data_IF_264074095686
#
_entry.id   IF_264074095686
#
_cell.length_a   1.000
_cell.length_b   1.000
_cell.length_c   1.000
_cell.angle_alpha   90.00
_cell.angle_beta   90.00
_cell.angle_gamma   90.00
#
_symmetry.space_group_name_H-M   'P 1'
#
loop_
_entity.id
_entity.type
_entity.pdbx_description
1 polymer ?
#
# COMPACT_ATOMS: atom_id res chain seq x y z
N UNK A 1 -31.65 27.42 -5.82
CA UNK A 1 -30.85 28.37 -5.07
C UNK A 1 -31.10 27.39 -3.59
N UNK A 2 -32.61 27.75 -3.24
CA UNK A 2 -33.18 26.99 -1.92
C UNK A 2 -32.90 25.82 -2.06
N UNK A 3 -33.17 25.03 -2.60
CA UNK A 3 -33.42 23.96 -2.69
C UNK A 3 -31.85 23.40 -2.22
N UNK A 4 -30.52 23.49 -3.22
CA UNK A 4 -29.36 23.04 -2.63
C UNK A 4 -28.57 23.70 -1.43
N UNK A 5 -29.15 25.01 -1.21
CA UNK A 5 -28.89 25.41 0.25
C UNK A 5 -29.63 24.56 1.55
N UNK A 6 -30.49 24.32 1.47
CA UNK A 6 -31.37 23.24 2.41
C UNK A 6 -31.02 21.61 1.94
N UNK A 7 -30.52 21.60 1.30
CA UNK A 7 -29.80 20.00 1.01
C UNK A 7 -28.05 20.22 1.49
N UNK A 8 -27.51 21.22 1.34
CA UNK A 8 -25.91 21.19 2.17
C UNK A 8 -26.32 21.62 3.80
N UNK A 9 -27.40 21.98 4.30
CA UNK A 9 -27.64 22.42 5.63
C UNK A 9 -27.90 20.54 6.60
N UNK A 10 -28.45 20.37 5.08
CA UNK A 10 -29.08 18.85 6.09
C UNK A 10 -27.93 18.36 6.11
N UNK A 11 -26.62 17.86 5.29
CA UNK A 11 -25.47 17.32 5.27
C UNK A 11 -24.97 17.61 6.76
N UNK A 12 -24.58 18.92 7.25
CA UNK A 12 -23.87 19.71 7.97
C UNK A 12 -25.16 19.01 9.52
N UNK A 13 -25.88 18.99 9.47
CA UNK A 13 -27.05 18.85 10.79
C UNK A 13 -27.19 17.08 10.74
N UNK A 14 -26.63 16.38 9.94
CA UNK A 14 -27.08 15.08 9.47
C UNK A 14 -25.63 14.27 10.19
N UNK A 15 -24.51 15.47 10.32
CA UNK A 15 -23.14 14.65 10.94
C UNK A 15 -23.20 15.44 11.88
N UNK A 16 -23.38 16.55 12.42
CA UNK A 16 -23.41 16.60 13.86
C UNK A 16 -24.41 16.32 15.06
N UNK A 17 -25.16 15.51 14.29
CA UNK A 17 -26.44 14.85 15.01
C UNK A 17 -25.91 14.04 15.15
N UNK A 18 -25.31 12.90 14.52
CA UNK A 18 -25.21 11.47 14.34
C UNK A 18 -25.94 10.89 13.45
N UNK A 19 -26.85 11.66 12.79
CA UNK A 19 -28.01 10.78 12.24
C UNK A 19 -28.01 9.64 11.00
N UNK A 20 -27.01 9.94 10.44
CA UNK A 20 -26.74 9.17 8.91
C UNK A 20 -25.93 7.91 9.69
N UNK A 21 -25.79 6.70 9.51
CA UNK A 21 -25.21 5.50 9.71
C UNK A 21 -23.94 5.82 8.95
N UNK A 22 -23.85 6.26 8.21
CA UNK A 22 -22.58 6.33 7.09
C UNK A 22 -21.49 7.06 7.71
N UNK A 23 -21.77 7.87 8.94
CA UNK A 23 -21.07 9.02 9.71
C UNK A 23 -20.21 7.58 10.27
N UNK A 24 -21.12 6.58 10.65
CA UNK A 24 -19.77 5.67 11.99
C UNK A 24 -19.63 4.14 11.19
N UNK A 25 -20.09 3.61 9.60
CA UNK A 25 -19.41 2.69 8.86
C UNK A 25 -18.09 2.65 9.08
N UNK A 26 -17.30 3.30 8.86
CA UNK A 26 -15.84 3.24 9.14
C UNK A 26 -15.31 3.29 10.49
N UNK A 27 -15.05 2.15 11.30
CA UNK A 27 -14.26 2.15 12.55
C UNK A 27 -12.76 3.04 12.67
N UNK A 28 -12.63 3.05 11.22
CA UNK A 28 -10.77 4.11 11.42
C UNK A 28 -11.34 5.33 11.02
N UNK A 29 -12.15 5.94 10.98
CA UNK A 29 -12.82 7.72 11.00
C UNK A 29 -12.93 8.18 12.17
N UNK A 30 -12.28 8.97 12.26
CA UNK A 30 -12.61 9.71 13.60
C UNK A 30 -13.63 10.98 13.38
N UNK A 31 -14.93 10.90 14.20
CA UNK A 31 -15.94 12.13 14.32
C UNK A 31 -15.22 13.51 14.72
N UNK A 32 -14.98 14.57 13.38
CA UNK A 32 -13.64 15.73 13.29
C UNK A 32 -14.36 16.79 12.60
N UNK A 33 -13.63 17.77 12.51
CA UNK A 33 -13.81 18.80 11.26
C UNK A 33 -13.14 18.10 10.22
N UNK A 34 -12.10 17.12 9.90
CA UNK A 34 -11.67 16.79 8.89
C UNK A 34 -12.63 15.43 8.44
N UNK A 35 -13.04 14.83 9.28
CA UNK A 35 -14.10 13.80 8.76
C UNK A 35 -15.34 14.36 8.34
N UNK A 36 -16.22 15.72 8.84
CA UNK A 36 -17.04 16.62 8.34
C UNK A 36 -16.61 16.82 6.79
N UNK A 37 -15.67 17.51 6.55
CA UNK A 37 -15.26 17.97 5.11
C UNK A 37 -15.24 16.52 4.52
N UNK A 38 -14.54 15.41 4.54
CA UNK A 38 -14.66 14.34 3.57
C UNK A 38 -16.30 13.67 3.75
N UNK A 39 -16.95 13.75 4.48
CA UNK A 39 -18.13 12.90 4.57
C UNK A 39 -19.24 14.67 3.36
N UNK A 40 -18.77 15.93 3.64
CA UNK A 40 -19.39 16.60 2.82
C UNK A 40 -18.66 16.41 1.34
N UNK A 41 -17.81 15.98 1.11
CA UNK A 41 -16.81 15.57 -0.40
C UNK A 41 -17.84 14.35 -0.77
N UNK A 42 -17.61 13.12 0.02
CA UNK A 42 -17.93 12.26 -0.82
C UNK A 42 -19.09 11.68 -0.71
N UNK A 43 -20.42 12.56 0.11
CA UNK A 43 -21.61 12.89 -0.19
C UNK A 43 -21.48 13.51 -1.68
N UNK A 44 -20.99 14.37 -2.27
CA UNK A 44 -21.30 15.10 -3.57
C UNK A 44 -20.56 14.01 -4.52
N UNK A 45 -19.25 13.63 -4.24
CA UNK A 45 -18.62 12.55 -5.05
C UNK A 45 -19.57 11.49 -5.66
N UNK A 46 -20.52 11.25 -4.53
CA UNK A 46 -21.24 9.69 -4.83
C UNK A 46 -22.52 10.40 -5.54
N UNK A 47 -22.99 11.37 -5.52
CA UNK A 47 -24.01 11.84 -6.37
C UNK A 47 -23.76 12.07 -7.71
N UNK A 48 -22.61 12.46 -7.80
CA UNK A 48 -22.28 12.53 -9.12
C UNK A 48 -21.81 11.16 -10.27
N UNK A 49 -20.84 11.10 -9.58
CA UNK A 49 -21.02 9.48 -10.10
C UNK A 49 -22.01 8.69 -10.15
N UNK A 50 -23.16 8.62 -9.59
CA UNK A 50 -24.06 8.22 -9.70
C UNK A 50 -25.24 8.43 -10.91
N UNK A 51 -25.30 9.90 -10.82
CA UNK A 51 -26.29 10.45 -11.73
C UNK A 51 -25.32 11.05 -12.91
N UNK A 52 -24.58 11.23 -12.99
CA UNK A 52 -23.61 11.89 -14.24
C UNK A 52 -22.42 10.76 -15.03
N UNK A 53 -22.76 10.28 -14.14
CA UNK A 53 -21.49 9.34 -15.38
C UNK A 53 -21.98 7.56 -15.43
N UNK A 54 -22.53 6.85 -14.07
CA UNK A 54 -23.20 5.77 -14.68
C UNK A 54 -24.54 5.48 -15.15
N UNK A 55 -24.79 4.71 -16.08
CA UNK A 55 -26.18 4.73 -16.87
C UNK A 55 -27.34 4.63 -16.02
N UNK A 56 -28.56 4.60 -16.05
CA UNK A 56 -29.18 4.44 -14.98
C UNK A 56 -29.68 3.40 -14.15
N UNK A 57 -29.26 2.29 -14.91
CA UNK A 57 -29.79 0.52 -14.28
C UNK A 57 -28.79 0.33 -13.75
N UNK A 58 -27.29 0.76 -14.04
CA UNK A 58 -26.42 1.00 -12.78
C UNK A 58 -26.44 1.40 -11.56
N UNK A 59 -27.08 2.40 -11.77
CA UNK A 59 -26.95 3.19 -10.71
C UNK A 59 -28.40 2.81 -9.87
N UNK A 60 -29.50 2.36 -10.49
CA UNK A 60 -30.92 1.57 -9.64
C UNK A 60 -30.37 0.18 -9.02
N UNK A 61 -29.38 -0.41 -9.81
CA UNK A 61 -28.90 -1.91 -9.18
C UNK A 61 -28.10 -1.43 -7.71
N UNK A 62 -27.27 -0.34 -7.72
CA UNK A 62 -27.02 -0.10 -6.45
C UNK A 62 -27.48 0.65 -5.34
N UNK A 63 -28.58 1.51 -6.21
CA UNK A 63 -29.22 2.09 -4.77
C UNK A 63 -30.66 0.67 -4.13
N UNK A 64 -30.82 -0.14 -5.16
CA UNK A 64 -31.87 -1.23 -4.94
C UNK A 64 -30.78 -2.36 -3.73
N UNK A 65 -29.51 -2.30 -3.97
CA UNK A 65 -28.42 -3.35 -3.24
C UNK A 65 -28.46 -4.46 -4.46
N UNK A 66 -28.67 -4.40 -5.53
CA UNK A 66 -28.39 -5.79 -6.79
C UNK A 66 -26.79 -5.79 -7.21
N UNK A 67 -26.56 -4.83 -6.80
CA UNK A 67 -24.35 -4.44 -6.83
C UNK A 67 -24.40 -3.44 -5.90
N UNK A 68 -22.81 -3.47 -5.50
CA UNK A 68 -22.66 -2.87 -5.01
C UNK A 68 -21.26 -1.78 -5.64
N UNK A 69 -21.26 -0.66 -5.68
CA UNK A 69 -19.95 -0.29 -6.34
C UNK A 69 -19.64 0.78 -5.16
N UNK A 70 -17.99 0.41 -4.77
CA UNK A 70 -16.73 0.53 -3.82
C UNK A 70 -16.79 1.90 -3.98
N UNK A 71 -16.23 2.94 -2.84
CA UNK A 71 -15.16 4.08 -2.89
C UNK A 71 -16.10 5.18 -3.53
N UNK A 72 -17.18 5.34 -3.79
CA UNK A 72 -17.88 6.03 -4.97
C UNK A 72 -17.46 7.59 -4.19
N UNK A 73 -17.46 7.69 -3.26
CA UNK A 73 -16.64 9.23 -2.17
C UNK A 73 -15.40 9.94 -3.21
N UNK A 74 -14.45 8.89 -4.07
CA UNK A 74 -13.46 9.50 -4.67
C UNK A 74 -13.81 9.63 -5.92
N UNK A 75 -13.12 10.18 -6.66
CA UNK A 75 -12.38 10.61 -8.15
C UNK A 75 -11.18 10.15 -8.38
N UNK A 76 -11.38 8.90 -8.79
CA UNK A 76 -9.40 8.63 -9.34
C UNK A 76 -9.96 6.94 -9.31
N UNK A 77 -8.73 6.16 -8.88
CA UNK A 77 -8.39 4.71 -9.21
C UNK A 77 -8.42 4.20 -7.21
N UNK A 78 -8.94 2.91 -7.62
CA UNK A 78 -9.25 2.43 -6.28
C UNK A 78 -7.32 2.17 -5.27
N UNK A 79 -6.78 1.75 -6.44
CA UNK A 79 -6.04 1.27 -5.83
C UNK A 79 -4.41 1.53 -6.43
N UNK A 80 -3.19 1.87 -6.31
CA UNK A 80 -2.12 1.81 -6.74
C UNK A 80 -1.32 0.84 -6.37
N UNK A 81 -0.44 0.01 -7.82
CA UNK A 81 0.90 -0.58 -7.26
C UNK A 81 2.27 0.44 -7.83
N UNK A 82 3.17 0.17 -6.88
CA UNK A 82 4.25 0.84 -7.29
C UNK A 82 5.82 0.17 -7.37
N UNK A 83 6.40 0.23 -8.15
CA UNK A 83 8.29 -0.39 -8.58
C UNK A 83 8.78 0.24 -7.89
N UNK A 84 9.59 -0.54 -6.53
CA UNK A 84 10.83 0.49 -5.66
C UNK A 84 12.18 0.24 -6.54
N UNK A 85 11.74 -0.39 -7.82
CA UNK A 85 13.19 0.20 -8.68
C UNK A 85 13.33 1.73 -9.28
N UNK A 86 12.00 1.71 -9.28
CA UNK A 86 12.39 3.38 -9.68
C UNK A 86 12.71 4.56 -8.57
N UNK A 87 11.81 4.01 -7.62
CA UNK A 87 12.48 4.82 -6.11
C UNK A 87 14.09 4.71 -5.99
N UNK A 88 14.28 3.60 -5.93
CA UNK A 88 15.97 3.15 -6.04
C UNK A 88 16.88 3.96 -6.96
N UNK A 89 16.21 4.15 -8.32
CA UNK A 89 17.04 4.89 -9.13
C UNK A 89 17.32 5.92 -9.14
N UNK A 90 15.72 6.72 -9.07
CA UNK A 90 15.44 8.11 -8.89
C UNK A 90 15.58 9.10 -8.30
N UNK A 91 15.20 8.55 -7.13
CA UNK A 91 15.05 9.15 -5.59
C UNK A 91 13.50 9.65 -5.58
N UNK A 92 13.20 10.30 -4.60
CA UNK A 92 11.88 10.73 -3.97
C UNK A 92 11.63 12.00 -5.64
N UNK A 93 10.83 11.83 -6.34
CA UNK A 93 10.25 13.41 -7.20
C UNK A 93 8.86 13.95 -6.70
N UNK A 94 8.26 13.51 -5.62
CA UNK A 94 7.13 14.19 -5.09
C UNK A 94 6.58 14.53 -6.38
N UNK A 95 6.09 16.00 -5.87
CA UNK A 95 5.42 16.58 -7.03
C UNK A 95 6.12 17.67 -7.38
N UNK A 96 6.17 18.07 -8.71
CA UNK A 96 6.53 18.75 -9.21
C UNK A 96 6.69 20.44 -8.93
N UNK A 97 7.94 20.79 -8.80
CA UNK A 97 8.55 21.85 -8.05
C UNK A 97 8.62 22.27 -6.05
N UNK A 98 8.02 20.86 -6.07
CA UNK A 98 7.93 20.79 -4.58
C UNK A 98 9.20 20.20 -3.67
N UNK A 99 9.07 19.03 -2.89
CA UNK A 99 10.62 18.64 -2.12
C UNK A 99 10.93 17.16 -3.07
N UNK A 100 12.10 17.47 -3.13
CA UNK A 100 12.80 16.14 -3.60
C UNK A 100 14.03 15.61 -3.32
N UNK A 101 14.07 14.48 -3.27
CA UNK A 101 15.48 13.71 -3.08
C UNK A 101 16.15 12.78 -3.71
N UNK A 102 17.21 12.87 -3.73
CA UNK A 102 18.23 12.01 -4.69
C UNK A 102 17.81 10.67 -3.85
N UNK A 103 18.57 9.63 -4.90
CA UNK A 103 18.49 8.35 -4.62
C UNK A 103 19.20 7.78 -3.08
N UNK A 104 17.97 7.00 -2.70
CA UNK A 104 18.67 6.46 -1.00
C UNK A 104 19.94 5.58 -0.96
N UNK A 105 20.86 6.36 -0.11
CA UNK A 105 22.14 5.46 0.02
C UNK A 105 21.92 4.53 1.22
N UNK A 106 21.28 4.82 2.01
CA UNK A 106 21.22 4.09 3.31
C UNK A 106 19.57 3.15 3.48
N UNK A 107 19.50 2.11 4.20
CA UNK A 107 18.22 1.55 4.39
C UNK A 107 17.11 2.36 4.85
N UNK A 108 17.67 3.44 6.55
CA UNK A 108 16.78 4.09 7.00
C UNK A 108 16.34 5.36 6.31
N UNK A 109 17.03 5.70 4.93
CA UNK A 109 16.61 7.02 3.48
C UNK A 109 16.08 6.22 2.97
N UNK A 110 16.21 5.17 2.17
CA UNK A 110 15.14 4.25 1.81
C UNK A 110 13.94 4.03 2.02
N UNK A 111 13.85 3.32 2.95
CA UNK A 111 12.46 3.41 4.23
C UNK A 111 11.62 4.93 4.46
N UNK A 112 12.39 5.68 4.63
CA UNK A 112 11.96 7.35 4.76
C UNK A 112 11.20 7.71 3.53
N UNK A 113 11.91 7.32 2.23
CA UNK A 113 11.62 7.54 0.90
C UNK A 113 10.14 6.63 0.73
N UNK A 114 10.37 5.81 1.10
CA UNK A 114 8.82 4.75 0.88
C UNK A 114 7.76 5.59 1.50
N UNK A 115 8.30 6.18 2.66
CA UNK A 115 6.70 6.80 3.70
C UNK A 115 6.68 7.84 2.90
N UNK A 116 7.62 8.98 2.56
CA UNK A 116 7.27 10.07 2.10
C UNK A 116 6.46 9.71 0.47
N UNK A 117 7.05 8.69 -0.57
CA UNK A 117 6.02 8.50 -1.25
C UNK A 117 4.43 7.88 -1.32
N UNK A 118 4.63 7.45 0.01
CA UNK A 118 2.99 6.73 0.61
C UNK A 118 2.07 7.92 0.75
N UNK A 119 3.04 8.84 1.32
CA UNK A 119 2.17 10.53 1.93
C UNK A 119 1.74 10.82 1.23
N UNK A 120 2.47 11.42 -0.03
CA UNK A 120 2.43 12.11 -1.24
C UNK A 120 0.84 11.65 -1.97
N UNK A 121 1.39 10.18 -2.23
CA UNK A 121 0.34 9.66 -3.22
C UNK A 121 -1.23 8.92 -2.49
N UNK A 122 -1.28 9.02 -1.38
CA UNK A 122 -1.96 8.48 -0.37
C UNK A 122 -3.44 9.14 -0.39
N UNK A 123 -3.71 10.33 -1.41
CA UNK A 123 -5.03 11.22 -1.26
C UNK A 123 -5.18 10.98 -3.02
N UNK A 124 -4.26 10.46 -4.16
CA UNK A 124 -4.73 9.80 -5.50
C UNK A 124 -5.03 8.80 -5.42
N UNK A 125 -5.48 8.08 -4.27
CA UNK A 125 -6.73 6.88 -4.35
C UNK A 125 -7.63 6.51 -3.55
N UNK A 126 -8.38 6.18 -3.94
CA UNK A 126 -9.46 5.27 -2.82
C UNK A 126 -8.71 4.53 -2.15
N UNK A 127 -8.21 3.56 -2.28
CA UNK A 127 -7.89 2.37 -1.51
C UNK A 127 -6.09 2.61 -1.24
N UNK A 128 -5.38 1.49 -1.44
CA UNK A 128 -4.34 0.96 -1.37
C UNK A 128 -3.18 1.55 -2.26
N UNK A 129 -1.69 1.83 -1.36
CA UNK A 129 -0.62 1.96 -2.22
C UNK A 129 0.26 1.03 -1.80
N UNK A 130 0.84 0.02 -3.10
CA UNK A 130 1.01 -1.49 -2.55
C UNK A 130 2.85 -1.10 -3.11
N UNK A 131 3.74 -1.31 -2.41
CA UNK A 131 4.83 -1.47 -2.95
C UNK A 131 5.33 -3.16 -3.51
N UNK A 132 5.88 -3.40 -4.33
CA UNK A 132 6.24 -4.77 -4.83
C UNK A 132 7.72 -5.01 -4.16
N UNK A 133 8.15 -6.44 -3.81
CA UNK A 133 9.23 -6.94 -3.68
C UNK A 133 10.09 -5.93 -2.34
N UNK A 134 9.40 -5.90 -1.58
CA UNK A 134 10.13 -4.84 -0.63
C UNK A 134 11.06 -5.42 0.18
N UNK A 135 11.09 -6.54 0.70
CA UNK A 135 12.21 -7.34 1.17
C UNK A 135 13.81 -7.78 0.48
N UNK A 136 13.51 -7.91 -0.76
CA UNK A 136 14.11 -7.75 -2.12
C UNK A 136 14.84 -7.14 -2.41
N UNK A 137 14.24 -5.82 -2.36
CA UNK A 137 15.05 -4.37 -2.35
C UNK A 137 15.74 -3.84 -1.42
N UNK A 138 15.02 -4.26 -0.22
CA UNK A 138 15.10 -3.63 1.18
C UNK A 138 16.73 -4.68 1.57
N UNK A 139 16.93 -5.59 1.35
CA UNK A 139 17.97 -6.23 1.50
C UNK A 139 19.85 -6.47 1.88
N UNK A 140 19.79 -5.45 0.04
CA UNK A 140 21.26 -5.22 0.11
C UNK A 140 21.73 -3.99 0.63
N UNK A 141 20.99 -3.41 1.19
CA UNK A 141 21.21 -2.14 2.42
C UNK A 141 21.93 -2.81 3.84
N UNK A 142 21.55 -3.90 4.16
CA UNK A 142 21.71 -4.31 5.33
C UNK A 142 23.48 -4.62 5.28
N UNK A 143 24.27 -5.20 4.38
CA UNK A 143 25.00 -5.83 4.06
C UNK A 143 26.33 -4.75 3.72
N UNK A 144 25.43 -3.43 2.87
CA UNK A 144 26.32 -2.15 2.23
C UNK A 144 26.20 -1.37 3.45
N UNK A 145 25.32 -1.11 4.43
CA UNK A 145 25.19 -0.66 5.97
C UNK A 145 26.49 -1.33 6.99
N UNK A 146 27.05 -2.24 6.62
CA UNK A 146 27.55 -3.61 7.75
C UNK A 146 26.18 -3.55 9.14
N UNK A 147 24.73 -3.38 8.75
CA UNK A 147 24.18 -3.41 9.82
C UNK A 147 23.65 -4.69 10.66
N UNK A 148 23.68 -4.15 11.95
CA UNK A 148 23.43 -5.43 12.93
C UNK A 148 21.75 -5.96 12.91
N UNK A 149 21.37 -6.92 13.26
CA UNK A 149 20.38 -7.56 13.63
C UNK A 149 19.30 -6.36 14.31
N UNK A 150 19.51 -5.48 15.19
CA UNK A 150 19.19 -4.57 15.99
C UNK A 150 18.58 -3.33 15.24
N UNK A 151 19.86 -2.86 14.74
CA UNK A 151 19.67 -1.41 13.54
C UNK A 151 18.87 -2.06 12.35
N UNK A 152 18.88 -2.82 12.00
CA UNK A 152 17.81 -3.15 11.03
C UNK A 152 16.26 -3.35 11.50
N UNK A 153 16.16 -3.93 12.94
CA UNK A 153 14.74 -3.75 13.50
C UNK A 153 14.44 -2.54 13.54
N UNK A 154 15.46 -1.75 14.18
CA UNK A 154 15.20 -0.17 14.61
C UNK A 154 14.45 0.66 13.40
N UNK A 155 15.32 0.33 12.34
CA UNK A 155 14.66 0.98 11.00
C UNK A 155 13.36 0.44 10.67
N UNK A 156 13.16 -0.55 10.94
CA UNK A 156 12.03 -1.35 10.75
C UNK A 156 10.65 -0.85 11.61
N UNK A 157 10.91 -0.70 12.59
CA UNK A 157 10.49 -0.28 13.52
C UNK A 157 9.91 1.63 13.60
N UNK A 158 10.88 2.54 13.62
CA UNK A 158 10.63 3.57 12.56
C UNK A 158 9.61 3.56 11.79
N UNK A 159 10.13 3.09 10.25
CA UNK A 159 9.08 2.78 8.99
C UNK A 159 7.61 2.28 9.49
N UNK A 160 7.23 1.29 10.17
CA UNK A 160 6.48 0.92 10.35
C UNK A 160 5.35 1.86 11.33
N UNK A 161 6.08 2.62 12.37
CA UNK A 161 5.28 3.86 12.87
C UNK A 161 4.95 4.95 12.39
N UNK A 162 5.96 4.92 11.23
CA UNK A 162 5.68 6.48 10.69
C UNK A 162 4.31 6.15 9.81
N UNK A 163 4.35 5.12 8.90
CA UNK A 163 3.41 4.66 7.85
C UNK A 163 1.91 4.94 8.76
N UNK A 164 2.10 4.34 10.04
CA UNK A 164 0.72 4.16 10.66
C UNK A 164 0.17 5.97 11.87
N UNK A 165 1.24 6.62 10.97
CA UNK A 165 0.89 8.24 11.49
C UNK A 165 -0.71 8.44 10.58
N UNK A 166 -1.66 9.41 11.31
CA UNK A 166 -3.44 9.28 10.08
C UNK A 166 -3.19 10.48 10.09
N UNK A 167 -1.96 10.29 8.83
CA UNK A 167 -1.99 11.26 7.98
C UNK A 167 -3.33 12.35 6.57
N UNK A 168 -4.01 10.80 6.70
CA UNK A 168 -5.34 10.73 5.45
C UNK A 168 -6.41 11.64 5.82
N UNK A 169 -7.31 11.07 5.04
CA UNK A 169 -8.17 12.00 5.05
C UNK A 169 -9.10 11.39 6.18
N UNK A 170 -9.46 11.79 7.07
CA UNK A 170 -10.67 11.45 8.43
C UNK A 170 -9.74 10.57 9.55
N UNK A 171 -8.90 11.30 9.64
CA UNK A 171 -7.80 10.50 10.62
C UNK A 171 -7.21 9.01 10.22
N UNK A 172 -7.17 8.83 9.13
CA UNK A 172 -7.12 7.45 8.81
C UNK A 172 -5.64 7.48 8.27
N UNK A 173 -4.73 6.00 8.82
CA UNK A 173 -3.43 6.12 8.28
C UNK A 173 -3.46 5.69 7.08
N UNK A 174 -2.31 5.86 5.81
CA UNK A 174 -2.23 5.38 4.74
C UNK A 174 -2.87 4.22 4.70
N UNK A 175 -3.07 3.67 3.71
CA UNK A 175 -3.79 2.62 2.93
C UNK A 175 -2.62 1.62 2.41
N UNK A 176 -1.47 1.28 3.17
CA UNK A 176 -0.71 0.75 2.46
C UNK A 176 -0.73 -0.47 2.72
N UNK A 177 0.54 -1.18 1.62
CA UNK A 177 0.66 -3.06 1.07
C UNK A 177 1.96 -3.07 1.25
N UNK A 178 2.80 -3.98 1.47
CA UNK A 178 3.74 -4.41 1.05
C UNK A 178 3.86 -5.72 0.82
N UNK A 179 4.48 -6.27 -0.74
CA UNK A 179 4.85 -7.84 -0.57
C UNK A 179 5.95 -8.06 -0.72
N UNK A 180 6.08 -9.25 0.04
CA UNK A 180 7.34 -10.26 0.25
C UNK A 180 7.77 -11.07 -0.21
N UNK A 181 8.37 -11.57 -1.03
CA UNK A 181 9.04 -12.82 -1.75
C UNK A 181 9.46 -13.93 -1.19
N UNK A 182 10.43 -13.76 0.08
CA UNK A 182 10.60 -14.43 1.01
C UNK A 182 12.04 -15.42 0.89
N UNK A 183 11.70 -15.33 -1.10
CA UNK A 183 12.77 -16.06 -1.27
C UNK A 183 13.66 -15.36 -2.94
N UNK A 184 14.20 -14.97 -3.11
CA UNK A 184 14.97 -13.89 -4.07
C UNK A 184 14.04 -14.21 -5.28
N UNK A 185 13.16 -13.66 -5.90
CA UNK A 185 13.19 -14.01 -7.07
C UNK A 185 13.48 -14.08 -8.72
N UNK A 186 13.53 -15.47 -9.17
CA UNK A 186 14.10 -15.84 -10.37
C UNK A 186 14.12 -14.67 -11.88
N UNK A 187 13.40 -13.86 -11.61
CA UNK A 187 13.86 -12.29 -12.42
C UNK A 187 14.88 -11.77 -12.26
N UNK A 188 14.45 -11.36 -10.61
CA UNK A 188 15.27 -10.26 -9.80
C UNK A 188 16.92 -10.75 -9.66
N UNK A 189 17.12 -12.29 -9.34
CA UNK A 189 18.17 -13.11 -8.68
C UNK A 189 19.88 -12.51 -9.40
N UNK A 190 19.50 -12.36 -10.70
CA UNK A 190 20.82 -11.96 -11.67
C UNK A 190 20.94 -10.88 -12.02
N UNK A 191 19.82 -9.63 -11.76
CA UNK A 191 20.09 -8.51 -11.85
C UNK A 191 20.75 -8.05 -10.81
N UNK A 192 21.19 -6.48 -11.45
CA UNK A 192 22.31 -5.89 -10.49
C UNK A 192 21.54 -4.90 -9.15
N UNK A 193 22.00 -5.06 -7.97
CA UNK A 193 21.93 -4.11 -7.08
C UNK A 193 21.88 -2.60 -7.20
N UNK A 194 20.75 -1.97 -6.91
CA UNK A 194 20.53 -0.39 -6.94
C UNK A 194 20.74 0.06 -5.84
N UNK A 195 22.14 1.19 -5.55
CA UNK A 195 22.08 1.83 -4.01
C UNK A 195 22.42 2.93 -5.04
N UNK A 196 21.70 3.89 -4.01
CA UNK A 196 22.32 5.67 -4.58
C UNK A 196 22.02 5.88 -6.04
N UNK A 197 21.20 5.14 -6.48
CA UNK A 197 20.76 5.57 -8.57
C UNK A 197 21.92 4.60 -9.27
N UNK A 198 22.58 4.17 -8.36
CA UNK A 198 23.94 3.16 -8.79
C UNK A 198 23.69 1.96 -9.57
N UNK A 199 24.13 1.04 -10.51
CA UNK A 199 23.71 -0.18 -10.45
C UNK A 199 25.42 -0.63 -9.76
N UNK A 200 25.28 -2.04 -9.08
CA UNK A 200 26.13 -2.12 -8.24
C UNK A 200 27.07 -3.62 -9.23
N UNK A 201 27.83 -4.15 -8.27
CA UNK A 201 28.09 -5.46 -9.18
C UNK A 201 28.18 -6.61 -8.53
N UNK A 202 27.32 -7.00 -7.38
CA UNK A 202 26.41 -7.25 -6.94
C UNK A 202 24.95 -7.64 -7.53
N UNK A 203 24.41 -8.86 -7.34
CA UNK A 203 23.24 -9.19 -7.59
C UNK A 203 21.87 -9.58 -6.55
N UNK A 204 21.06 -9.41 -6.94
CA UNK A 204 20.10 -9.26 -5.78
C UNK A 204 20.05 -10.63 -5.21
N UNK A 205 20.05 -11.99 -6.35
CA UNK A 205 20.49 -13.52 -5.64
C UNK A 205 21.33 -13.49 -4.51
N UNK A 206 22.59 -12.71 -4.71
CA UNK A 206 23.10 -12.65 -3.18
C UNK A 206 23.15 -12.42 -1.79
N UNK A 207 21.69 -11.84 -1.71
CA UNK A 207 21.19 -11.49 -0.82
C UNK A 207 19.99 -12.25 0.25
N UNK A 208 19.97 -12.86 0.15
CA UNK A 208 18.72 -13.98 0.58
C UNK A 208 19.28 -14.13 2.15
N UNK A 209 20.40 -14.15 2.53
CA UNK A 209 20.79 -14.53 4.71
C UNK A 209 20.06 -12.91 4.76
N UNK A 210 20.24 -11.92 4.06
CA UNK A 210 19.96 -10.41 4.46
C UNK A 210 18.72 -10.25 4.48
N UNK A 211 17.57 -11.01 3.37
CA UNK A 211 16.68 -10.47 3.17
C UNK A 211 15.60 -11.57 4.71
N UNK A 212 16.15 -12.56 5.42
CA UNK A 212 16.14 -13.56 5.79
C UNK A 212 16.36 -12.86 6.81
N UNK A 213 17.00 -12.23 7.46
CA UNK A 213 17.37 -11.05 8.47
C UNK A 213 16.12 -10.24 8.63
N UNK A 214 15.99 -9.42 7.18
CA UNK A 214 14.96 -8.62 7.15
C UNK A 214 13.68 -8.50 7.93
N UNK A 215 13.50 -9.75 7.00
CA UNK A 215 12.11 -10.62 7.31
C UNK A 215 11.68 -10.82 8.41
N UNK A 216 12.52 -11.40 9.25
CA UNK A 216 12.57 -11.80 10.65
C UNK A 216 12.30 -10.27 11.76
N UNK A 217 13.27 -9.50 11.54
CA UNK A 217 13.30 -8.34 12.26
C UNK A 217 11.57 -7.36 11.68
N UNK A 218 11.18 -7.64 10.68
CA UNK A 218 9.65 -7.06 10.05
C UNK A 218 9.07 -8.25 11.11
N UNK A 219 8.85 -8.87 11.23
CA UNK A 219 7.69 -10.05 11.41
C UNK A 219 7.87 -9.31 13.35
N UNK A 220 9.51 -9.44 13.89
CA UNK A 220 9.54 -9.18 15.72
C UNK A 220 8.45 -7.42 16.02
N UNK A 221 8.82 -6.56 14.98
CA UNK A 221 8.18 -5.46 14.90
C UNK A 221 6.71 -5.59 14.85
N UNK A 222 6.12 -5.97 14.19
CA UNK A 222 4.80 -6.70 13.76
C UNK A 222 4.17 -7.39 14.92
N UNK A 223 4.43 -8.59 15.67
CA UNK A 223 3.93 -8.91 16.88
C UNK A 223 4.66 -8.60 17.51
N UNK A 224 5.37 -7.45 18.19
CA UNK A 224 5.31 -6.18 19.28
C UNK A 224 4.42 -5.72 19.75
N UNK A 225 3.38 -4.65 18.20
CA UNK A 225 2.66 -3.61 18.34
C UNK A 225 3.75 -2.65 18.92
N UNK A 226 2.49 -1.70 19.10
CA UNK A 226 2.08 -0.66 19.40
C UNK A 226 2.91 -0.83 21.03
N UNK A 227 3.08 0.65 21.75
CA UNK A 227 3.41 0.92 23.02
C UNK A 227 1.90 0.65 23.72
N UNK A 228 1.23 0.14 23.64
CA UNK A 228 0.46 -0.79 24.34
C UNK A 228 0.15 -2.07 23.45
N UNK A 229 0.77 -2.81 23.05
CA UNK A 229 0.49 -3.81 22.51
C UNK A 229 -0.31 -4.24 21.42
N UNK A 230 -1.02 -3.16 20.37
CA UNK A 230 -1.90 -3.30 19.82
C UNK A 230 -1.24 -3.31 18.83
N UNK A 231 -1.99 -4.12 18.03
CA UNK A 231 -1.46 -4.90 15.99
C UNK A 231 -1.71 -3.37 15.40
N UNK A 232 -0.53 -3.37 14.59
CA UNK A 232 -0.23 -2.35 13.64
C UNK A 232 -1.63 -2.43 12.78
N UNK A 233 -2.79 -1.49 12.21
CA UNK A 233 -3.72 -1.72 11.14
C UNK A 233 -2.56 -1.72 9.49
N UNK A 234 -1.39 -0.96 9.76
CA UNK A 234 -0.63 -0.83 8.39
C UNK A 234 1.02 -1.07 8.77
N UNK A 235 1.84 -1.53 7.41
CA UNK A 235 1.63 -1.79 5.95
C UNK A 235 0.79 -3.48 6.45
N UNK A 236 -0.49 -3.71 5.39
CA UNK A 236 -0.63 -5.26 5.39
C UNK A 236 0.50 -5.62 4.81
N UNK A 237 1.08 -6.89 5.08
CA UNK A 237 1.97 -7.66 4.39
C UNK A 237 1.26 -8.89 3.95
N UNK A 238 1.56 -9.14 2.36
CA UNK A 238 1.54 -9.98 1.08
C UNK A 238 2.37 -11.05 1.09
N UNK A 239 2.64 -11.93 1.28
CA UNK A 239 3.63 -12.99 0.69
C UNK A 239 2.94 -13.69 -0.46
N UNK A 240 4.23 -13.50 -1.31
CA UNK A 240 4.16 -14.44 -2.66
C UNK A 240 4.42 -15.80 -3.07
N UNK A 241 3.52 -16.55 -2.80
CA UNK A 241 3.62 -18.33 -2.67
C UNK A 241 3.93 -18.23 -4.32
N UNK A 242 4.81 -18.89 -4.66
CA UNK A 242 5.47 -19.34 -6.09
C UNK A 242 5.70 -20.91 -5.94
N UNK A 243 5.58 -21.72 -7.15
CA UNK A 243 5.79 -23.21 -7.36
C UNK A 243 7.40 -23.42 -6.52
N UNK A 244 8.27 -22.52 -6.46
CA UNK A 244 9.87 -22.54 -5.81
C UNK A 244 9.68 -21.89 -4.00
N UNK A 245 8.45 -21.87 -3.73
CA UNK A 245 8.60 -21.24 -2.52
C UNK A 245 9.00 -22.27 -1.36
N UNK A 246 10.20 -21.73 -0.38
CA UNK A 246 10.60 -22.01 0.54
C UNK A 246 9.59 -22.48 1.89
N UNK A 247 9.32 -23.43 1.96
CA UNK A 247 8.33 -23.42 3.27
C UNK A 247 9.23 -24.15 4.39
N UNK A 248 10.49 -24.59 3.88
CA UNK A 248 11.56 -24.44 5.08
C UNK A 248 12.17 -23.50 5.59
N UNK A 249 12.04 -22.62 4.95
CA UNK A 249 12.97 -21.31 5.63
C UNK A 249 12.45 -21.21 6.73
N UNK A 250 13.12 -20.44 8.07
CA UNK A 250 12.33 -20.67 9.17
C UNK A 250 12.01 -18.93 9.42
N UNK A 251 11.97 -18.14 8.59
CA UNK A 251 11.00 -16.83 8.24
C UNK A 251 9.80 -16.87 8.11
N UNK A 252 9.51 -18.28 7.57
CA UNK A 252 7.98 -18.55 7.59
C UNK A 252 7.56 -18.64 8.36
N UNK A 253 7.86 -19.30 9.58
CA UNK A 253 7.72 -19.77 10.38
C UNK A 253 7.41 -18.29 11.35
N UNK A 254 8.17 -17.25 11.27
CA UNK A 254 7.65 -16.08 11.94
C UNK A 254 6.61 -15.30 11.17
N UNK A 255 6.40 -15.34 10.44
CA UNK A 255 5.22 -14.71 9.24
C UNK A 255 3.71 -15.63 10.11
N UNK A 256 3.81 -17.03 9.92
CA UNK A 256 3.22 -17.59 10.79
C UNK A 256 2.47 -17.72 12.25
N UNK A 257 3.48 -17.09 12.94
CA UNK A 257 3.32 -16.42 14.24
C UNK A 257 2.46 -15.25 14.26
N UNK A 258 2.51 -14.45 13.17
CA UNK A 258 1.79 -13.12 13.24
C UNK A 258 0.30 -13.64 12.51
N UNK A 259 0.26 -14.40 11.32
CA UNK A 259 -0.96 -15.35 11.13
C UNK A 259 -1.72 -15.44 12.81
N UNK A 260 -1.49 -16.74 13.30
CA UNK A 260 -1.88 -17.12 14.68
C UNK A 260 -2.24 -16.02 15.27
N UNK A 261 -1.75 -15.05 15.87
CA UNK A 261 -1.80 -14.03 16.60
C UNK A 261 -3.33 -13.52 15.75
N UNK A 262 -2.94 -12.79 14.63
CA UNK A 262 -3.71 -11.52 14.37
C UNK A 262 -4.51 -11.79 13.07
N UNK A 263 -4.42 -12.91 12.14
CA UNK A 263 -5.02 -12.78 10.95
C UNK A 263 -4.22 -12.49 9.51
N UNK A 264 -3.26 -11.64 9.91
CA UNK A 264 -2.26 -10.94 9.06
C UNK A 264 -0.66 -12.12 8.93
N UNK A 265 0.08 -12.21 7.45
CA UNK A 265 -0.09 -12.08 6.33
C UNK A 265 -1.19 -12.07 5.60
N UNK A 266 -1.41 -11.36 4.60
CA UNK A 266 -2.38 -12.23 3.51
C UNK A 266 -1.54 -12.93 2.30
N UNK A 267 -1.67 -14.05 1.49
CA UNK A 267 -0.78 -15.17 0.91
C UNK A 267 -1.27 -14.60 -0.50
N UNK A 268 -0.93 -14.32 -1.69
CA UNK A 268 -0.53 -14.72 -2.85
C UNK A 268 -0.29 -15.59 -3.60
N UNK A 269 -1.51 -16.13 -3.69
CA UNK A 269 -1.05 -17.69 -4.61
C UNK A 269 -0.65 -17.65 -6.31
N UNK A 270 0.42 -17.71 -6.49
CA UNK A 270 0.94 -17.75 -7.98
C UNK A 270 1.09 -19.25 -8.41
N UNK A 271 1.13 -20.27 -7.74
CA UNK A 271 1.36 -21.74 -8.16
C UNK A 271 0.87 -21.99 -9.22
N UNK A 272 -0.60 -22.06 -9.88
CA UNK A 272 -1.49 -22.29 -10.89
C UNK A 272 -2.37 -20.50 -11.38
N UNK A 273 -1.60 -19.28 -11.09
CA UNK A 273 -1.86 -18.47 -12.25
C UNK A 273 -1.06 -18.41 -13.33
N UNK A 274 -1.48 -18.01 -14.46
CA UNK A 274 -0.94 -17.71 -15.57
C UNK A 274 -0.41 -16.29 -15.58
N UNK A 275 -0.22 -15.72 -14.62
CA UNK A 275 0.74 -14.35 -14.06
C UNK A 275 1.65 -14.80 -12.84
N UNK A 276 3.22 -14.56 -13.15
CA UNK A 276 4.18 -14.58 -12.41
C UNK A 276 4.33 -13.36 -11.11
N UNK A 277 4.87 -13.48 -10.55
CA UNK A 277 4.78 -12.44 -9.43
C UNK A 277 5.41 -10.89 -9.64
N UNK A 278 6.39 -11.52 -10.91
CA UNK A 278 7.57 -10.39 -11.58
C UNK A 278 6.88 -9.54 -12.40
N UNK A 279 6.18 -10.51 -13.42
CA UNK A 279 5.20 -9.34 -14.17
C UNK A 279 3.90 -8.48 -13.46
N UNK A 280 3.55 -8.93 -11.90
CA UNK A 280 2.26 -8.55 -11.26
C UNK A 280 2.46 -8.06 -10.07
N UNK A 281 1.98 -6.17 -10.56
CA UNK A 281 1.72 -5.54 -9.21
C UNK A 281 1.20 -6.15 -8.59
N UNK A 282 1.02 -7.29 -6.91
CA UNK A 282 0.13 -7.07 -6.36
C UNK A 282 -0.24 -5.90 -5.21
N UNK A 283 -1.57 -5.74 -5.52
CA UNK A 283 -2.73 -5.05 -4.86
C UNK A 283 -2.79 -5.38 -3.44
N UNK A 284 -3.61 -4.66 -2.14
CA UNK A 284 -3.94 -5.21 -1.01
C UNK A 284 -5.20 -6.06 -1.18
N UNK A 285 -5.86 -5.98 -2.36
CA UNK A 285 -7.11 -7.08 -2.67
C UNK A 285 -6.29 -8.18 -3.84
N UNK A 286 -5.38 -8.25 -3.84
CA UNK A 286 -4.71 -9.30 -4.35
C UNK A 286 -4.87 -8.95 -6.25
N UNK A 287 -5.47 -7.95 -6.34
CA UNK A 287 -5.55 -7.96 -7.90
C UNK A 287 -4.31 -7.52 -8.36
N UNK A 288 -4.21 -7.98 -9.79
CA UNK A 288 -2.75 -8.20 -9.99
C UNK A 288 -3.01 -7.28 -11.65
N UNK A 289 -2.12 -6.59 -11.60
CA UNK A 289 -1.48 -5.77 -12.92
C UNK A 289 -0.75 -6.51 -13.94
N UNK A 290 -0.74 -7.07 -15.00
CA UNK A 290 0.54 -7.02 -15.86
C UNK A 290 1.20 -6.00 -16.01
N UNK A 291 2.54 -5.92 -15.31
CA UNK A 291 3.40 -5.12 -15.61
C UNK A 291 4.29 -5.01 -16.95
N UNK A 292 4.17 -6.71 -17.46
CA UNK A 292 4.80 -6.26 -18.88
C UNK A 292 3.86 -5.88 -19.90
N UNK A 293 2.51 -6.11 -20.04
CA UNK A 293 1.66 -5.33 -20.59
C UNK A 293 1.06 -4.01 -20.82
N UNK A 294 1.60 -3.14 -19.61
CA UNK A 294 1.69 -2.12 -19.39
C UNK A 294 3.18 -1.31 -20.00
N UNK A 295 4.48 -2.15 -19.88
CA UNK A 295 5.76 -1.52 -20.33
C UNK A 295 5.42 -1.57 -22.20
N UNK A 296 4.80 -2.60 -22.58
CA UNK A 296 4.62 -2.97 -24.28
C UNK A 296 4.21 -1.63 -24.39
N UNK A 297 2.74 -1.07 -23.36
CA UNK A 297 1.97 -0.40 -24.23
C UNK A 297 2.64 1.13 -24.13
N UNK A 298 3.55 0.95 -23.28
CA UNK A 298 4.25 2.65 -23.11
C UNK A 298 4.07 3.25 -21.74
N UNK A 299 3.27 2.39 -20.93
CA UNK A 299 2.81 2.69 -19.80
C UNK A 299 3.98 2.79 -18.67
N UNK A 300 3.99 3.50 -17.75
CA UNK A 300 4.94 4.28 -17.36
C UNK A 300 5.17 2.43 -15.92
N UNK A 301 6.15 2.27 -14.72
CA UNK A 301 6.29 1.98 -13.50
C UNK A 301 5.54 1.89 -12.60
N UNK A 302 4.38 1.94 -12.99
CA UNK A 302 3.30 2.03 -12.19
C UNK A 302 2.14 1.46 -12.69
N UNK A 303 1.29 0.62 -11.65
CA UNK A 303 0.02 0.23 -12.46
C UNK A 303 -1.17 0.60 -11.28
N UNK A 304 -2.46 1.20 -12.00
CA UNK A 304 -3.21 1.45 -11.73
C UNK A 304 -4.94 0.56 -11.65
N UNK A 305 -5.37 0.70 -10.64
CA UNK A 305 -6.20 -0.70 -10.30
C UNK A 305 -8.06 0.14 -10.91
N UNK A 306 -8.69 0.22 -12.24
CA UNK A 306 -9.29 1.19 -12.14
C UNK A 306 -11.04 0.92 -12.00
N UNK A 307 -10.71 0.14 -11.48
CA UNK A 307 -12.13 -1.11 -11.28
C UNK A 307 -13.27 -1.13 -10.44
N UNK A 308 -13.29 0.29 -9.89
CA UNK A 308 -14.13 1.13 -8.80
C UNK A 308 -14.12 2.38 -8.84
N UNK A 309 -15.42 2.86 -9.35
CA UNK A 309 -15.62 3.89 -9.49
C UNK A 309 -15.13 4.94 -10.56
N UNK A 310 -14.32 4.13 -11.03
CA UNK A 310 -13.72 4.59 -12.70
C UNK A 310 -13.97 4.50 -13.79
#
# INVERSE_FOLDING_TARGET
>A
LNALVGATIDLFTNYLGDKDWHIQENANTQKSINGLNNYVRETFTKKYWLHEIYPIEVREAHENGDCHIHDLGFFGPYCAGWDLRQLLLEGFGGVEGKLESNPAKHLRSFLGQIVNSTFTTQGETAGAQAWSSFDTYCAPFIRHDNMTYEQVRQCLQEFVFNINVPTRVGFQCPFSNLTFDIKVPNTLKDEPVIIGGQYTEHTYGEFQKEMDIFNKAFCDVMLEGDAKGRVFTFPIPTINITKDFDWDNPVVDEFMKITCKYGIPYFANYVNSDLSPEDAVSMCCRLRIDTSELRKRGGGLFGSNPLTGS
#
